data_IF_035805992420
#
_entry.id   IF_035805992420
#
_cell.length_a   1.000
_cell.length_b   1.000
_cell.length_c   1.000
_cell.angle_alpha   90.00
_cell.angle_beta   90.00
_cell.angle_gamma   90.00
#
_symmetry.space_group_name_H-M   'P 1'
#
loop_
_entity.id
_entity.type
_entity.pdbx_description
1 polymer ?
#
# COMPACT_ATOMS: atom_id res chain seq x y z
N UNK A 1 2.21 -10.47 5.74
CA UNK A 1 2.09 -9.37 5.80
C UNK A 1 0.94 -9.16 6.35
N UNK A 2 0.61 -8.76 7.77
CA UNK A 2 -0.92 -8.23 7.91
C UNK A 2 -1.39 -7.12 7.39
N UNK A 3 -2.82 -6.41 7.90
CA UNK A 3 -2.70 -4.83 7.78
C UNK A 3 -2.37 -3.73 8.90
N UNK A 4 -2.09 -4.48 9.72
CA UNK A 4 -1.72 -3.81 10.88
C UNK A 4 0.31 -3.29 10.44
N UNK A 5 0.55 -4.34 9.81
CA UNK A 5 1.89 -4.44 9.52
C UNK A 5 2.54 -3.30 8.69
N UNK A 6 0.80 -3.17 7.63
CA UNK A 6 0.92 -2.29 6.90
C UNK A 6 0.78 -1.02 7.26
N UNK A 7 -0.21 -0.77 7.85
CA UNK A 7 -0.59 0.75 9.19
C UNK A 7 0.88 1.09 9.85
N UNK A 8 1.54 0.58 10.13
CA UNK A 8 2.81 0.89 10.93
C UNK A 8 3.77 1.38 10.04
N UNK A 9 3.59 0.43 8.41
CA UNK A 9 4.86 1.05 7.39
C UNK A 9 4.23 2.43 7.35
N UNK A 10 2.99 2.66 7.04
CA UNK A 10 2.41 3.98 6.51
C UNK A 10 2.84 5.05 7.84
N UNK A 11 2.36 4.50 8.85
CA UNK A 11 2.94 5.74 9.99
C UNK A 11 4.23 6.26 9.79
N UNK A 12 5.14 5.01 9.63
CA UNK A 12 6.54 5.68 9.75
C UNK A 12 7.25 6.03 8.58
N UNK A 13 6.14 5.67 7.63
CA UNK A 13 6.95 6.63 5.97
C UNK A 13 5.74 7.81 6.07
N UNK A 14 5.03 8.11 7.02
CA UNK A 14 3.84 9.18 6.99
C UNK A 14 2.95 9.21 5.35
N UNK A 15 2.65 7.76 4.96
CA UNK A 15 1.91 7.23 3.79
C UNK A 15 0.82 7.54 3.94
N UNK A 16 -0.23 7.22 3.00
CA UNK A 16 -1.34 6.56 3.78
C UNK A 16 -2.03 5.75 2.41
N UNK A 17 -2.41 4.57 2.71
CA UNK A 17 -2.40 3.70 1.84
C UNK A 17 -4.66 3.34 1.86
N UNK A 18 -4.80 2.56 0.51
CA UNK A 18 -6.04 2.50 0.47
C UNK A 18 -6.16 1.20 -0.23
N UNK A 19 -6.88 0.15 0.73
CA UNK A 19 -7.01 -1.69 0.48
C UNK A 19 -7.92 -1.99 -0.13
N UNK A 20 -8.10 -2.61 -1.10
CA UNK A 20 -9.24 -2.98 -1.76
C UNK A 20 -9.64 -4.21 -1.53
N UNK A 21 -10.64 -4.55 -0.85
CA UNK A 21 -11.55 -6.27 -0.90
C UNK A 21 -12.68 -6.93 -1.65
N UNK A 22 -13.11 -7.85 -1.62
CA UNK A 22 -13.83 -8.18 -2.52
C UNK A 22 -15.52 -7.59 -1.46
N UNK A 23 -15.87 -6.73 -2.53
CA UNK A 23 -17.41 -5.89 -2.07
C UNK A 23 -16.94 -4.73 -1.03
N UNK A 24 -15.69 -4.61 -0.87
CA UNK A 24 -15.44 -2.57 -0.37
C UNK A 24 -14.03 -2.42 -0.40
N UNK A 25 -13.68 -1.59 0.42
CA UNK A 25 -12.86 -0.76 0.31
C UNK A 25 -12.65 -0.67 1.87
N UNK A 26 -11.13 0.09 2.51
CA UNK A 26 -10.61 0.65 3.59
C UNK A 26 -9.73 1.50 3.25
N UNK A 27 -9.40 2.32 4.25
CA UNK A 27 -8.20 3.07 4.14
C UNK A 27 -7.59 3.51 5.39
N UNK A 28 -6.35 3.27 4.93
CA UNK A 28 -5.57 3.38 6.68
C UNK A 28 -4.71 4.77 6.06
N UNK A 29 -4.57 6.01 6.67
CA UNK A 29 -4.18 7.09 7.15
C UNK A 29 -2.87 7.60 8.13
N UNK A 30 -2.03 7.35 8.06
CA UNK A 30 -1.03 7.52 9.08
C UNK A 30 -1.20 8.56 9.97
N UNK A 31 -1.84 9.56 9.46
CA UNK A 31 -2.08 10.46 10.92
C UNK A 31 -3.08 10.04 11.66
N UNK A 32 -3.73 9.05 11.34
CA UNK A 32 -5.34 8.22 12.00
C UNK A 32 -4.55 7.09 13.73
N UNK A 33 -4.82 7.33 14.14
CA UNK A 33 -4.04 6.38 15.65
C UNK A 33 -4.98 5.53 15.77
N UNK A 34 -6.40 5.32 15.30
CA UNK A 34 -7.41 4.64 15.05
C UNK A 34 -7.51 3.47 14.17
N UNK A 35 -6.73 2.06 15.19
CA UNK A 35 -6.64 1.00 14.96
C UNK A 35 -8.08 0.35 14.81
N UNK A 36 -8.85 0.13 13.96
CA UNK A 36 -10.20 -0.18 14.08
C UNK A 36 -10.39 -1.54 13.92
N UNK A 37 -10.93 -2.35 15.54
CA UNK A 37 -10.77 -3.54 15.75
C UNK A 37 -11.20 -4.31 14.79
N UNK A 38 -11.47 -4.14 13.80
CA UNK A 38 -11.77 -5.59 12.38
C UNK A 38 -10.96 -4.84 11.15
N UNK A 39 -9.57 -5.03 11.35
CA UNK A 39 -8.74 -4.67 9.92
C UNK A 39 -9.27 -6.25 9.23
N UNK A 40 -9.37 -5.83 7.72
CA UNK A 40 -9.30 -7.08 6.81
C UNK A 40 -8.14 -7.83 7.24
N UNK A 41 -7.70 -9.11 6.72
CA UNK A 41 -6.72 -9.94 6.87
C UNK A 41 -6.16 -9.79 5.25
N UNK A 42 -4.50 -9.38 5.37
CA UNK A 42 -4.08 -9.20 4.09
C UNK A 42 -4.28 -9.96 2.84
N UNK A 43 -4.68 -11.46 2.81
CA UNK A 43 -5.21 -12.07 1.93
C UNK A 43 -6.52 -12.03 1.36
N UNK A 44 -7.23 -11.23 2.20
CA UNK A 44 -8.38 -10.51 1.35
C UNK A 44 -8.62 -9.33 0.93
N UNK A 45 -7.15 -8.66 1.06
CA UNK A 45 -6.41 -7.52 -0.09
C UNK A 45 -6.05 -8.26 -1.49
N UNK A 46 -7.20 -7.86 -2.00
CA UNK A 46 -6.96 -7.79 -4.14
C UNK A 46 -5.81 -6.86 -4.75
N UNK A 47 -5.62 -5.78 -3.93
CA UNK A 47 -5.05 -4.31 -4.42
C UNK A 47 -4.85 -3.32 -3.43
N UNK A 48 -3.51 -3.39 -3.62
CA UNK A 48 -3.61 -1.60 -2.47
C UNK A 48 -3.26 -0.03 -3.50
N UNK A 49 -3.71 0.88 -3.22
CA UNK A 49 -3.67 2.08 -3.66
C UNK A 49 -2.51 2.77 -2.49
N UNK A 50 -1.20 3.27 -2.78
CA UNK A 50 -0.32 3.85 -1.60
C UNK A 50 -0.31 5.17 -2.15
N UNK A 51 -0.83 6.73 -1.29
CA UNK A 51 -0.90 7.48 -1.44
C UNK A 51 0.38 8.47 -1.29
N UNK A 52 0.79 8.97 -1.89
CA UNK A 52 1.91 10.11 -1.91
C UNK A 52 2.20 11.20 -2.03
N UNK A 53 1.80 12.28 -1.64
CA UNK A 53 1.30 13.46 -1.13
C UNK A 53 0.46 13.52 -2.49
N UNK A 54 -0.07 14.09 -3.40
CA UNK A 54 -1.13 14.00 -4.36
C UNK A 54 -1.17 13.20 -5.75
N UNK A 55 -0.13 11.74 -5.35
CA UNK A 55 0.38 10.83 -6.20
C UNK A 55 -0.86 9.85 -5.59
N UNK A 56 -1.29 8.50 -6.60
CA UNK A 56 -1.41 7.59 -5.99
C UNK A 56 -1.11 6.78 -6.94
N UNK A 57 0.19 5.64 -6.20
CA UNK A 57 0.67 4.36 -6.75
C UNK A 57 -0.15 2.72 -6.55
N UNK A 58 -0.68 2.19 -7.48
CA UNK A 58 -1.00 1.26 -7.60
C UNK A 58 -0.29 -0.26 -7.24
N UNK A 59 -0.51 -0.63 -6.36
CA UNK A 59 0.50 -2.01 -5.27
C UNK A 59 -0.20 -3.08 -5.40
N UNK A 60 0.27 -4.41 -5.80
CA UNK A 60 0.25 -5.61 -5.51
C UNK A 60 0.32 -5.93 -4.40
N UNK A 61 -0.61 -7.23 -3.32
CA UNK A 61 -0.12 -7.58 -2.11
C UNK A 61 1.17 -8.04 -2.19
N UNK A 62 1.97 -8.57 -3.26
CA UNK A 62 2.80 -9.02 -3.12
C UNK A 62 4.11 -7.67 -2.96
N UNK A 63 4.24 -6.69 -3.73
CA UNK A 63 4.46 -5.60 -3.59
C UNK A 63 4.61 -4.59 -2.17
N UNK A 64 3.49 -5.15 -2.04
CA UNK A 64 3.18 -4.09 -0.98
C UNK A 64 3.74 -5.35 0.74
N UNK A 65 3.63 -6.30 0.56
CA UNK A 65 4.77 -7.03 1.30
C UNK A 65 6.27 -6.83 1.35
N UNK A 66 6.81 -7.14 0.39
CA UNK A 66 7.75 -6.45 -0.35
C UNK A 66 8.28 -4.69 0.31
N UNK A 67 7.44 -3.77 0.35
CA UNK A 67 7.49 -2.67 0.55
C UNK A 67 7.61 -2.93 2.50
N UNK A 68 6.56 -3.50 3.15
CA UNK A 68 6.58 -3.25 4.17
C UNK A 68 7.40 -4.54 4.80
N UNK A 69 8.03 -5.42 4.80
CA UNK A 69 9.29 -6.42 4.57
C UNK A 69 10.58 -5.74 4.52
N UNK A 70 10.76 -4.43 4.06
CA UNK A 70 11.81 -3.82 3.35
C UNK A 70 12.60 -4.21 2.18
N UNK A 71 12.51 -5.66 1.92
CA UNK A 71 12.73 -6.40 0.18
C UNK A 71 12.85 -4.97 -0.84
N UNK A 72 11.54 -3.93 -0.62
CA UNK A 72 11.82 -3.00 -1.87
C UNK A 72 11.89 -1.96 -1.22
N UNK A 73 12.53 -0.92 -1.51
CA UNK A 73 12.19 0.13 -1.56
C UNK A 73 11.22 1.21 -2.57
N UNK A 74 10.23 2.17 -1.73
CA UNK A 74 9.27 2.71 -2.49
C UNK A 74 9.53 3.44 -3.15
N UNK A 75 11.04 4.23 -3.58
CA UNK A 75 11.25 4.76 -4.63
C UNK A 75 11.60 3.99 -6.12
N UNK A 76 12.65 2.60 -5.67
CA UNK A 76 12.54 1.16 -6.47
C UNK A 76 11.20 0.60 -7.25
N UNK A 77 10.13 0.73 -6.57
CA UNK A 77 8.86 0.53 -6.75
C UNK A 77 8.20 1.68 -7.41
N UNK A 78 8.44 3.13 -7.48
CA UNK A 78 8.18 4.15 -7.86
C UNK A 78 8.61 4.05 -9.62
N UNK A 79 9.42 3.94 -9.31
CA UNK A 79 10.54 3.98 -10.72
C UNK A 79 10.10 2.85 -11.63
N UNK A 80 10.13 1.72 -10.86
CA UNK A 80 9.40 0.41 -11.84
C UNK A 80 7.96 0.55 -12.63
N UNK A 81 7.09 0.94 -11.85
CA UNK A 81 6.11 1.18 -12.32
C UNK A 81 6.36 2.44 -13.52
N UNK A 82 6.56 3.67 -13.17
CA UNK A 82 7.12 4.95 -14.03
C UNK A 82 7.66 4.07 -15.16
N UNK A 83 8.40 3.06 -15.63
CA UNK A 83 9.22 2.30 -16.63
C UNK A 83 7.78 1.57 -17.29
N UNK A 84 7.28 0.78 -16.56
CA UNK A 84 6.10 0.11 -17.05
C UNK A 84 4.72 1.07 -18.12
N UNK A 85 4.71 2.06 -17.41
CA UNK A 85 4.26 3.38 -18.39
C UNK A 85 4.57 4.06 -19.54
N UNK A 86 6.44 3.44 -19.77
CA UNK A 86 6.95 3.58 -21.16
C UNK A 86 7.13 2.90 -21.88
N UNK A 87 6.17 1.65 -22.13
CA UNK A 87 6.67 0.92 -23.44
C UNK A 87 5.76 2.12 -24.55
N UNK A 88 6.46 2.24 -25.58
CA UNK A 88 6.28 3.09 -26.56
C UNK A 88 5.85 1.91 -27.29
N UNK A 89 4.97 1.56 -28.21
CA UNK A 89 4.36 0.62 -28.90
C UNK A 89 4.85 -0.05 -30.18
#
# INVERSE_FOLDING_TARGET
MTVKDVQEWCKANRLDARGIIRGGEFFIRHASGETSSSLPTAQQVLHWDLHIGDRRLPASPSDMERLVTGKISLDNLTQAMSREGRRPE
#
